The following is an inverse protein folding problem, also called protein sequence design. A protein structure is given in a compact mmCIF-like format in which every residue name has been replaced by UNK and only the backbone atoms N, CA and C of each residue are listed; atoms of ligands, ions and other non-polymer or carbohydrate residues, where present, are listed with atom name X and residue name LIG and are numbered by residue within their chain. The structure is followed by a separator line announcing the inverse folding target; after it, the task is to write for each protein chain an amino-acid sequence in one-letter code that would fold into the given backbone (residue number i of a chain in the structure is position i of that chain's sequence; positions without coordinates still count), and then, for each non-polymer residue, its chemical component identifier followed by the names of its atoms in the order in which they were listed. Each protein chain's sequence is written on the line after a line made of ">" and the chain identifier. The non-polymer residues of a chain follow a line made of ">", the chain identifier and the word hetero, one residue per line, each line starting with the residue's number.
data_IF_149870915522
#
_entry.id   IF_149870915522
#
_cell.length_a   1.000
_cell.length_b   1.000
_cell.length_c   1.000
_cell.angle_alpha   90.00
_cell.angle_beta   90.00
_cell.angle_gamma   90.00
#
_symmetry.space_group_name_H-M   'P 1'
#
loop_
_entity.id
_entity.type
_entity.pdbx_description
1 polymer ?
#
# COMPACT_ATOMS: atom_id res chain seq x y z
N UNK A 1 -13.92 -14.41 15.92
CA UNK A 1 -12.38 -14.91 15.87
C UNK A 1 -11.59 -14.43 15.68
N UNK A 2 -10.20 -13.63 16.77
CA UNK A 2 -9.41 -12.81 16.42
C UNK A 2 -8.56 -13.70 15.81
N UNK A 3 -8.02 -13.49 14.20
CA UNK A 3 -7.21 -14.31 13.35
C UNK A 3 -6.09 -12.93 13.50
N UNK A 4 -4.94 -13.81 14.39
CA UNK A 4 -3.62 -13.31 14.48
C UNK A 4 -3.18 -13.46 12.88
N UNK A 5 -3.09 -12.80 12.44
CA UNK A 5 -2.23 -12.38 11.07
C UNK A 5 -0.90 -12.20 11.48
N UNK A 6 0.36 -13.36 11.18
CA UNK A 6 1.59 -12.72 11.26
C UNK A 6 2.36 -11.76 9.39
N UNK A 7 2.42 -10.28 9.51
CA UNK A 7 2.63 -9.79 8.51
C UNK A 7 4.34 -9.66 8.64
N UNK A 8 4.68 -10.21 7.67
CA UNK A 8 6.04 -10.10 7.41
C UNK A 8 7.05 -9.40 6.17
N UNK A 9 6.34 -7.94 6.76
CA UNK A 9 6.53 -6.51 6.07
C UNK A 9 8.70 -6.53 5.65
N UNK A 10 9.21 -6.91 6.41
CA UNK A 10 10.55 -6.75 6.36
C UNK A 10 11.16 -7.86 5.30
N UNK A 11 10.75 -8.84 4.74
CA UNK A 11 11.19 -9.12 3.86
C UNK A 11 10.72 -9.31 2.26
N UNK A 12 9.71 -8.09 2.21
CA UNK A 12 9.34 -7.66 1.37
C UNK A 12 9.41 -6.20 0.66
N UNK A 13 9.84 -5.78 1.24
CA UNK A 13 10.20 -4.34 1.26
C UNK A 13 11.63 -4.37 1.35
N UNK A 14 12.94 -3.90 -0.01
CA UNK A 14 14.40 -3.47 0.49
C UNK A 14 14.13 -2.56 1.64
N UNK A 15 15.49 -2.66 1.94
CA UNK A 15 16.29 -2.23 3.45
C UNK A 15 16.23 -0.66 3.07
N UNK A 16 16.35 -0.29 1.78
CA UNK A 16 16.42 1.10 1.48
C UNK A 16 15.20 2.33 2.02
N UNK A 17 14.18 1.73 2.01
CA UNK A 17 12.93 2.44 2.07
C UNK A 17 12.47 2.24 3.04
N UNK A 18 12.78 1.26 4.19
CA UNK A 18 12.80 0.83 5.61
C UNK A 18 12.19 2.41 6.15
N UNK A 19 12.72 3.25 5.67
CA UNK A 19 12.72 4.95 6.18
C UNK A 19 11.23 5.35 6.29
N UNK A 20 10.44 5.10 4.84
CA UNK A 20 9.12 5.17 4.89
C UNK A 20 7.80 4.91 6.05
N UNK A 21 8.31 3.54 7.31
CA UNK A 21 7.81 3.21 7.72
C UNK A 21 7.60 4.30 9.29
N UNK A 22 8.77 4.67 9.67
CA UNK A 22 8.57 5.72 10.76
C UNK A 22 9.49 6.78 10.74
N UNK A 23 9.64 7.26 9.71
CA UNK A 23 9.51 8.82 9.06
C UNK A 23 8.47 9.32 10.10
N UNK A 24 8.66 10.51 10.14
CA UNK A 24 7.85 11.53 10.74
C UNK A 24 7.89 12.95 9.79
N UNK A 25 8.27 12.64 8.70
CA UNK A 25 8.69 13.84 8.08
C UNK A 25 7.35 13.90 7.14
N UNK A 26 6.42 15.66 7.12
CA UNK A 26 5.08 15.68 6.34
C UNK A 26 5.24 15.33 4.74
N UNK A 27 6.25 15.48 4.23
CA UNK A 27 6.67 15.11 2.94
C UNK A 27 7.84 14.35 2.56
N UNK A 28 7.40 13.20 2.37
CA UNK A 28 8.50 11.87 1.27
C UNK A 28 8.65 12.02 0.02
N UNK A 29 9.29 12.24 -0.58
CA UNK A 29 9.55 11.89 -1.73
C UNK A 29 10.51 10.69 -2.62
N UNK A 30 10.34 9.95 -3.03
CA UNK A 30 10.67 8.67 -3.45
C UNK A 30 11.09 8.82 -4.92
N UNK A 31 12.36 9.49 -5.13
CA UNK A 31 13.07 9.30 -6.58
C UNK A 31 14.42 7.94 -6.77
N UNK A 32 14.02 7.40 -7.95
CA UNK A 32 15.19 6.32 -8.72
C UNK A 32 14.73 5.63 -9.52
N UNK A 33 15.36 4.73 -10.04
CA UNK A 33 15.42 4.16 -11.55
C UNK A 33 14.09 3.43 -12.18
N UNK A 34 14.31 2.73 -12.79
CA UNK A 34 13.29 2.17 -13.66
C UNK A 34 13.56 0.51 -12.62
N UNK A 35 12.64 -0.02 -12.07
CA UNK A 35 13.05 -1.45 -11.08
C UNK A 35 13.48 -1.09 -10.12
N UNK A 36 13.38 0.16 -9.33
CA UNK A 36 13.80 0.28 -8.14
C UNK A 36 13.38 -0.35 -6.92
N UNK A 37 11.91 -0.86 -6.81
CA UNK A 37 11.26 -0.88 -5.91
C UNK A 37 9.89 -0.17 -5.03
N UNK A 38 10.46 1.58 -5.61
CA UNK A 38 9.98 2.43 -5.38
C UNK A 38 8.41 2.63 -5.00
N UNK A 39 7.91 1.87 -5.91
CA UNK A 39 6.12 2.57 -6.17
C UNK A 39 5.71 0.75 -5.64
N UNK A 40 6.42 -0.43 -5.49
CA UNK A 40 5.90 -1.42 -4.44
C UNK A 40 5.91 -0.91 -3.01
N UNK A 41 7.29 -0.03 -2.64
CA UNK A 41 7.39 0.13 -1.13
C UNK A 41 6.28 1.02 -0.61
N UNK A 42 5.83 2.20 -1.50
CA UNK A 42 5.01 2.83 -1.42
C UNK A 42 3.89 2.60 -1.64
N UNK A 43 3.36 1.10 -2.19
CA UNK A 43 1.90 0.45 -1.28
C UNK A 43 2.27 -0.09 -0.56
N UNK A 44 3.56 -0.90 0.05
CA UNK A 44 3.19 -1.30 1.08
C UNK A 44 2.78 -0.50 3.02
N UNK A 45 3.84 0.56 2.02
CA UNK A 45 3.33 1.57 3.34
C UNK A 45 1.90 2.38 3.10
N UNK A 46 0.93 2.24 1.71
CA UNK A 46 -0.48 2.23 2.22
C UNK A 46 -0.77 1.53 3.54
N UNK A 47 -0.84 0.04 2.46
CA UNK A 47 -1.40 -0.91 4.01
C UNK A 47 -0.90 -1.15 5.18
N UNK A 48 0.35 -1.01 5.49
CA UNK A 48 1.01 -0.42 6.89
C UNK A 48 0.08 0.35 7.53
N UNK A 49 -0.13 1.98 7.11
CA UNK A 49 -0.73 2.89 7.57
C UNK A 49 -1.98 2.40 8.01
N UNK A 50 -2.85 1.96 6.61
CA UNK A 50 -4.15 1.32 7.18
C UNK A 50 -4.73 0.78 7.94
N UNK A 51 -3.37 -0.41 8.40
CA UNK A 51 -3.61 -1.13 9.51
C UNK A 51 -3.15 -0.68 10.97
N UNK A 52 -1.81 0.16 10.77
CA UNK A 52 -1.67 1.04 12.20
C UNK A 52 -2.32 1.65 12.74
N UNK A 53 -2.98 2.69 11.93
CA UNK A 53 -3.89 3.99 12.02
C UNK A 53 -5.42 3.78 11.67
N UNK A 54 -5.89 3.51 12.69
CA UNK A 54 -7.43 3.37 11.75
C UNK A 54 -8.46 4.50 11.61
N UNK A 55 -7.76 5.90 11.61
CA UNK A 55 -8.23 6.79 11.50
C UNK A 55 -7.37 7.36 9.81
N UNK A 56 -7.06 6.76 9.32
CA UNK A 56 -6.11 6.64 8.37
C UNK A 56 -6.55 6.57 7.05
N UNK A 57 -6.96 7.43 5.70
CA UNK A 57 -7.43 7.31 4.47
C UNK A 57 -6.32 7.53 3.52
N UNK A 58 -5.82 6.72 2.86
CA UNK A 58 -5.28 7.09 1.69
C UNK A 58 -5.91 7.53 0.23
N UNK A 59 -5.79 8.78 -0.48
CA UNK A 59 -5.57 9.61 -1.49
C UNK A 59 -4.82 8.92 -2.31
N UNK A 60 -4.90 8.06 -3.17
CA UNK A 60 -3.82 7.79 -4.59
C UNK A 60 -4.48 8.96 -5.61
N UNK A 61 -3.40 9.95 -6.24
CA UNK A 61 -3.55 10.85 -7.06
C UNK A 61 -2.91 10.39 -8.37
N UNK A 62 -3.19 10.94 -9.58
CA UNK A 62 -2.55 10.72 -11.12
C UNK A 62 -3.18 11.56 -11.67
N UNK A 63 -2.37 11.79 -12.91
CA UNK A 63 -3.00 13.00 -13.64
C UNK A 63 -3.91 12.76 -14.24
N UNK A 64 -3.93 10.67 -14.84
CA UNK A 64 -4.83 10.72 -15.85
C UNK A 64 -5.63 9.12 -15.05
N UNK A 65 -6.73 9.48 -14.63
CA UNK A 65 -7.26 7.85 -13.86
C UNK A 65 -7.29 6.81 -15.07
N UNK A 66 -7.39 7.25 -16.59
CA UNK A 66 -7.97 6.07 -16.82
C UNK A 66 -6.43 4.66 -16.64
N UNK A 67 -5.00 5.21 -16.77
CA UNK A 67 -3.84 4.51 -16.46
C UNK A 67 -3.83 4.20 -14.49
N UNK A 68 -4.77 5.06 -13.73
CA UNK A 68 -4.50 4.51 -11.91
C UNK A 68 -4.93 3.54 -12.18
N UNK A 69 -5.96 2.48 -12.69
CA UNK A 69 -6.66 1.23 -12.66
C UNK A 69 -5.60 0.45 -12.63
N UNK A 70 -4.88 0.21 -13.69
CA UNK A 70 -3.57 -0.74 -14.24
C UNK A 70 -2.15 -0.57 -13.28
N UNK A 71 -2.36 0.82 -12.52
CA UNK A 71 -0.70 0.98 -11.88
C UNK A 71 -1.52 0.61 -10.63
N UNK A 72 -1.25 1.93 -9.83
CA UNK A 72 -1.51 2.09 -8.09
C UNK A 72 -2.61 1.65 -7.98
N UNK A 73 -3.32 0.92 -8.37
CA UNK A 73 -4.64 0.44 -7.76
C UNK A 73 -4.21 -1.20 -8.13
N UNK A 74 -3.89 -2.10 -9.07
CA UNK A 74 -3.47 -3.11 -8.79
C UNK A 74 -1.91 -3.17 -8.16
N UNK A 75 -1.21 -2.66 -8.01
CA UNK A 75 -0.24 -2.74 -7.04
C UNK A 75 -0.26 -2.22 -5.48
N UNK A 76 -1.48 -2.09 -5.23
CA UNK A 76 -2.17 -2.13 -3.73
C UNK A 76 -2.70 -3.28 -3.36
N UNK A 77 -3.63 -3.79 -4.36
CA UNK A 77 -4.23 -5.13 -4.68
C UNK A 77 -3.21 -6.62 -4.50
N UNK A 78 -2.00 -6.47 -4.88
CA UNK A 78 -0.88 -7.33 -5.38
C UNK A 78 -0.54 -6.92 -3.68
N UNK A 79 0.02 -5.94 -3.06
CA UNK A 79 0.41 -6.03 -1.84
C UNK A 79 -0.22 -6.31 -0.64
N UNK A 80 -1.65 -6.37 -0.65
CA UNK A 80 -2.53 -7.07 -0.13
C UNK A 80 -2.76 -8.88 0.08
N UNK A 81 -2.77 -9.10 -1.22
CA UNK A 81 -2.61 -10.52 -1.98
C UNK A 81 -1.12 -11.23 -1.19
N UNK A 82 -0.13 -10.62 -1.48
CA UNK A 82 1.44 -10.56 -0.98
C UNK A 82 0.98 -10.96 1.13
N UNK A 83 0.67 -10.34 1.60
CA UNK A 83 0.11 -9.84 2.81
C UNK A 83 -0.59 -11.25 3.54
N UNK A 84 -1.12 -11.64 2.44
CA UNK A 84 -2.70 -12.66 2.59
C UNK A 84 -3.84 -11.78 3.44
N UNK A 85 -3.52 -10.83 3.07
CA UNK A 85 -4.79 -9.93 3.62
C UNK A 85 -6.34 -10.09 2.53
N UNK A 86 -6.10 -10.52 1.79
CA UNK A 86 -7.86 -10.28 0.58
C UNK A 86 -8.50 -10.34 1.56
N UNK A 87 -9.02 -11.03 2.43
CA UNK A 87 -10.03 -11.63 3.55
C UNK A 87 -10.65 -10.16 3.91
N UNK A 88 -10.09 -9.20 4.30
CA UNK A 88 -9.84 -7.42 5.49
C UNK A 88 -10.14 -6.64 4.10
N UNK A 89 -9.76 -7.12 2.63
CA UNK A 89 -10.14 -5.45 1.84
C UNK A 89 -11.13 -6.00 0.79
N UNK A 90 -12.12 -5.05 0.42
CA UNK A 90 -13.30 -4.88 -0.47
C UNK A 90 -12.35 -4.07 -1.41
N UNK A 91 -12.78 -4.63 -2.66
CA UNK A 91 -11.93 -3.77 -3.73
C UNK A 91 -13.14 -3.64 -4.91
N UNK A 92 -13.09 -1.92 -5.41
CA UNK A 92 -14.33 -2.09 -6.08
C UNK A 92 -13.58 -1.29 -7.71
N UNK A 93 -13.93 -1.58 -8.44
CA UNK A 93 -13.20 -1.15 -9.80
C UNK A 93 -14.05 0.20 -10.04
N UNK A 94 -15.55 0.49 -9.81
CA UNK A 94 -16.41 1.58 -10.02
C UNK A 94 -17.28 2.04 -9.21
N UNK A 95 -17.05 3.03 -7.96
CA UNK A 95 -15.70 4.03 -7.91
C UNK A 95 -14.18 2.96 -7.30
N UNK A 96 -13.73 3.68 -8.16
CA UNK A 96 -11.81 2.97 -7.82
C UNK A 96 -11.43 2.99 -6.62
N UNK A 97 -11.87 2.12 -5.60
CA UNK A 97 -11.42 2.01 -4.12
C UNK A 97 -11.19 1.12 -3.32
N UNK A 98 -10.47 0.98 -2.41
CA UNK A 98 -10.04 -0.34 -1.83
C UNK A 98 -10.42 0.06 -0.43
N UNK A 99 -11.78 -0.94 0.22
CA UNK A 99 -12.47 -0.49 1.74
C UNK A 99 -11.28 -1.80 3.00
N UNK A 100 -10.91 -1.39 3.95
CA UNK A 100 -10.58 -1.91 4.62
C UNK A 100 -11.41 -2.35 5.67
N UNK A 101 -12.14 -3.66 6.26
CA UNK A 101 -13.70 -4.11 6.55
C UNK A 101 -13.36 -4.67 7.94
N UNK A 102 -12.09 -4.88 8.88
CA UNK A 102 -12.39 -4.90 10.26
C UNK A 102 -12.45 -3.62 11.12
#
# INVERSE_FOLDING_TARGET
>A
MITNVKLQFHNEVDKSYYKLFYSTDKFIALKGARASGKSMAAAFKVIYDLLRFPYCNWLVIRQFQTTQRNSSYNTIKEVISILGLGQFFKSNVSPLEITFLP
#
